data_IF_206802898521
#
_entry.id   IF_206802898521
#
_cell.length_a   1.000
_cell.length_b   1.000
_cell.length_c   1.000
_cell.angle_alpha   90.00
_cell.angle_beta   90.00
_cell.angle_gamma   90.00
#
_symmetry.space_group_name_H-M   'P 1'
#
loop_
_entity.id
_entity.type
_entity.pdbx_description
1 polymer ?
#
# COMPACT_ATOMS: atom_id res chain seq x y z
N UNK A 1 -9.47 31.99 15.39
CA UNK A 1 -9.41 30.43 15.33
C UNK A 1 -8.01 30.22 15.49
N UNK A 2 -7.94 28.86 16.00
CA UNK A 2 -6.45 28.28 16.17
C UNK A 2 -5.91 28.00 14.39
N UNK A 3 -4.99 28.57 14.53
CA UNK A 3 -4.21 28.02 13.39
C UNK A 3 -2.76 26.89 13.76
N UNK A 4 -2.65 26.09 12.62
CA UNK A 4 -1.62 24.79 12.75
C UNK A 4 -0.33 25.40 12.20
N UNK A 5 0.61 25.09 13.25
CA UNK A 5 1.65 25.38 13.56
C UNK A 5 2.46 24.51 11.90
N UNK A 6 3.35 25.28 11.58
CA UNK A 6 3.31 24.70 10.14
C UNK A 6 4.75 23.77 10.16
N UNK A 7 5.92 23.25 11.59
CA UNK A 7 6.29 22.42 11.81
C UNK A 7 5.30 21.06 12.08
N UNK A 8 4.49 21.17 12.94
CA UNK A 8 3.23 20.30 12.94
C UNK A 8 2.86 19.66 11.40
N UNK A 9 2.28 20.33 10.15
CA UNK A 9 2.23 20.54 9.35
C UNK A 9 3.23 19.46 8.71
N UNK A 10 4.38 19.99 8.52
CA UNK A 10 5.55 19.29 8.05
C UNK A 10 5.38 17.61 8.21
N UNK A 11 5.42 17.91 10.38
CA UNK A 11 5.63 16.14 10.14
C UNK A 11 4.41 15.16 9.95
N UNK A 12 2.87 15.71 10.14
CA UNK A 12 2.18 14.85 9.71
C UNK A 12 2.25 14.86 8.13
N UNK A 13 2.92 15.59 7.11
CA UNK A 13 2.84 15.48 5.76
C UNK A 13 4.19 14.19 5.85
N UNK A 14 5.31 14.22 6.38
CA UNK A 14 6.07 13.37 6.58
C UNK A 14 5.74 11.65 6.97
N UNK A 15 4.45 11.47 7.86
CA UNK A 15 3.97 10.49 8.01
C UNK A 15 3.29 9.59 7.07
N UNK A 16 2.88 10.65 6.13
CA UNK A 16 1.11 9.89 5.27
C UNK A 16 2.04 10.00 4.07
N UNK A 17 1.77 8.46 3.47
CA UNK A 17 2.30 8.13 2.37
C UNK A 17 1.39 8.84 1.31
N UNK A 18 0.39 9.25 1.63
CA UNK A 18 -0.94 9.89 0.66
C UNK A 18 0.13 11.39 0.43
N UNK A 19 0.60 12.30 0.89
CA UNK A 19 0.99 13.50 0.68
C UNK A 19 1.97 13.09 -0.61
N UNK A 20 3.00 11.86 -0.26
CA UNK A 20 4.11 11.94 -1.41
C UNK A 20 3.63 11.46 -2.74
N UNK A 21 2.61 10.38 -2.97
CA UNK A 21 1.87 9.83 -3.79
C UNK A 21 1.36 11.17 -4.17
N UNK A 22 0.26 12.07 -3.95
CA UNK A 22 -0.07 12.92 -4.66
C UNK A 22 0.48 13.83 -5.60
N UNK A 23 1.82 14.02 -4.85
CA UNK A 23 2.51 14.81 -5.79
C UNK A 23 2.93 14.43 -6.92
N UNK A 24 3.25 15.74 -8.16
CA UNK A 24 2.65 15.59 -9.38
C UNK A 24 3.58 14.47 -9.73
N UNK A 25 4.77 14.08 -10.05
CA UNK A 25 5.57 13.14 -10.32
C UNK A 25 5.70 11.61 -9.84
N UNK A 26 5.10 11.64 -8.40
CA UNK A 26 5.35 9.81 -7.50
C UNK A 26 7.15 9.92 -8.27
N UNK A 27 7.48 10.58 -8.39
CA UNK A 27 8.84 10.25 -8.70
C UNK A 27 9.70 9.12 -8.00
N UNK A 28 10.03 9.03 -6.75
CA UNK A 28 10.34 8.29 -6.10
C UNK A 28 9.67 7.21 -5.29
N UNK A 29 8.39 6.94 -6.25
CA UNK A 29 7.42 5.91 -5.47
C UNK A 29 8.00 4.86 -6.33
N UNK A 30 7.96 3.85 -5.45
CA UNK A 30 8.09 2.14 -6.18
C UNK A 30 7.05 2.03 -6.96
N UNK A 31 7.68 1.35 -8.13
CA UNK A 31 6.89 0.90 -9.19
C UNK A 31 5.73 -0.10 -9.28
N UNK A 32 6.30 -1.26 -8.01
CA UNK A 32 5.09 -2.17 -7.89
C UNK A 32 4.89 -2.84 -6.39
N UNK A 33 3.60 -2.30 -6.26
CA UNK A 33 2.75 -2.67 -4.51
C UNK A 33 1.84 -3.89 -4.44
N UNK A 34 2.46 -4.91 -3.54
CA UNK A 34 1.42 -5.59 -2.48
C UNK A 34 0.95 -5.33 -1.52
N UNK A 35 -0.54 -4.71 -1.65
CA UNK A 35 -1.26 -4.53 -0.40
C UNK A 35 -2.38 -5.59 -0.52
N UNK A 36 -2.42 -5.86 1.11
CA UNK A 36 -3.32 -6.95 1.35
C UNK A 36 -3.92 -6.73 2.67
N UNK A 37 -5.33 -6.73 2.99
CA UNK A 37 -6.05 -6.43 4.26
C UNK A 37 -7.08 -7.45 4.51
N UNK A 38 -7.54 -7.68 5.65
CA UNK A 38 -8.79 -8.34 6.03
C UNK A 38 -9.94 -7.89 6.08
N UNK A 39 -10.82 -8.19 5.19
CA UNK A 39 -12.51 -7.67 5.29
C UNK A 39 -13.12 -7.38 6.61
N UNK A 40 -12.68 -7.94 7.64
CA UNK A 40 -12.86 -8.15 9.30
C UNK A 40 -11.74 -7.56 10.07
N UNK A 41 -11.05 -6.92 9.36
CA UNK A 41 -9.70 -6.38 9.85
C UNK A 41 -10.51 -4.85 11.11
N UNK A 42 -10.73 -4.81 11.71
CA UNK A 42 -11.19 -3.60 12.87
C UNK A 42 -9.93 -2.69 13.20
N UNK A 43 -8.96 -2.90 12.82
CA UNK A 43 -7.93 -1.48 13.12
C UNK A 43 -8.12 -0.47 12.50
N UNK A 44 -8.21 -0.47 10.83
CA UNK A 44 -8.92 0.42 10.12
C UNK A 44 -10.00 0.77 9.28
N UNK A 45 -10.55 1.28 8.41
CA UNK A 45 -11.58 1.34 7.77
C UNK A 45 -10.86 0.73 6.14
N UNK A 46 -11.93 0.18 5.77
CA UNK A 46 -11.29 -0.76 4.02
C UNK A 46 -10.93 0.61 3.30
N UNK A 47 -11.98 1.63 3.08
CA UNK A 47 -11.50 3.23 2.62
C UNK A 47 -9.85 3.62 2.94
N UNK A 48 -9.42 3.13 3.77
CA UNK A 48 -7.92 3.65 4.06
C UNK A 48 -6.99 2.99 2.91
N UNK A 49 -7.17 1.63 2.99
CA UNK A 49 -6.86 0.59 1.94
C UNK A 49 -6.88 1.47 0.79
N UNK A 50 -8.20 1.26 0.25
CA UNK A 50 -9.29 1.27 -1.19
C UNK A 50 -8.48 2.69 -1.76
N UNK A 51 -8.17 3.76 -0.78
CA UNK A 51 -7.86 4.97 -1.39
C UNK A 51 -6.40 4.77 -1.48
N UNK A 52 -5.46 4.23 -1.18
CA UNK A 52 -3.97 4.39 -1.31
C UNK A 52 -3.69 3.14 -2.51
N UNK A 53 -4.19 2.18 -2.55
CA UNK A 53 -3.97 1.67 -3.83
C UNK A 53 -4.90 2.19 -5.36
N UNK A 54 -6.36 2.66 -5.25
CA UNK A 54 -6.43 3.70 -6.55
C UNK A 54 -5.87 5.09 -6.53
N UNK A 55 -5.20 5.57 -5.63
CA UNK A 55 -4.41 6.91 -5.80
C UNK A 55 -2.79 6.63 -6.36
N UNK A 56 -2.25 5.50 -6.07
CA UNK A 56 -1.50 4.20 -6.74
C UNK A 56 -1.40 4.39 -8.12
N UNK A 57 -2.40 3.64 -8.70
CA UNK A 57 -3.13 2.89 -10.25
C UNK A 57 -3.02 4.06 -10.65
N UNK A 58 -3.85 4.94 -10.01
CA UNK A 58 -3.67 6.53 -11.03
C UNK A 58 -2.60 7.58 -11.26
N UNK A 59 -1.78 7.24 -10.83
CA UNK A 59 -0.09 7.47 -10.75
C UNK A 59 0.36 6.78 -11.70
N UNK A 60 -0.10 5.82 -12.38
CA UNK A 60 0.48 4.63 -13.19
C UNK A 60 1.28 3.58 -12.63
N UNK A 61 1.04 3.38 -11.54
CA UNK A 61 2.05 2.34 -10.71
C UNK A 61 1.25 0.97 -10.25
N UNK A 62 2.46 -0.11 -10.76
CA UNK A 62 1.72 -1.53 -10.43
C UNK A 62 1.12 -1.54 -9.12
N UNK A 63 -0.08 -2.22 -8.89
CA UNK A 63 -0.74 -2.36 -7.54
C UNK A 63 -1.57 -3.72 -8.13
N UNK A 64 -0.81 -4.53 -6.76
CA UNK A 64 -1.47 -5.47 -6.52
C UNK A 64 -2.50 -6.15 -5.15
N UNK A 65 -3.91 -5.14 -4.97
CA UNK A 65 -4.15 -4.77 -4.23
C UNK A 65 -5.69 -6.42 -3.81
N UNK A 66 -5.52 -6.98 -2.86
CA UNK A 66 -6.93 -7.82 -2.50
C UNK A 66 -7.01 -7.76 -0.56
N UNK A 67 -8.72 -8.23 -0.74
CA UNK A 67 -9.32 -7.94 0.60
C UNK A 67 -9.33 -9.64 0.96
N UNK A 68 -9.21 -9.65 2.12
CA UNK A 68 -9.24 -10.70 2.61
C UNK A 68 -10.45 -11.18 3.03
N UNK A 69 -11.23 -12.43 2.21
CA UNK A 69 -12.65 -12.91 3.06
C UNK A 69 -12.49 -13.21 4.35
N UNK A 70 -13.64 -12.52 5.22
CA UNK A 70 -13.49 -12.55 6.25
C UNK A 70 -11.98 -12.78 7.39
N UNK A 71 -11.06 -12.61 6.72
CA UNK A 71 -9.93 -12.43 7.67
C UNK A 71 -9.67 -10.56 8.30
N UNK A 72 -9.12 -11.15 9.63
CA UNK A 72 -8.67 -9.97 11.04
C UNK A 72 -7.25 -9.55 10.50
N UNK A 73 -6.74 -8.74 11.47
CA UNK A 73 -5.75 -8.07 11.53
C UNK A 73 -4.50 -9.17 11.45
N UNK A 74 -3.64 -9.14 10.73
CA UNK A 74 -2.28 -9.79 10.43
C UNK A 74 -2.47 -10.84 9.65
N UNK A 75 -3.84 -11.08 8.93
CA UNK A 75 -3.97 -11.77 7.68
C UNK A 75 -2.67 -12.48 6.86
N UNK A 76 -2.47 -13.05 6.59
CA UNK A 76 -0.91 -13.49 5.63
C UNK A 76 -1.45 -14.84 4.52
N UNK A 77 -2.70 -14.61 4.26
CA UNK A 77 -3.61 -15.89 3.74
C UNK A 77 -2.54 -16.38 2.23
N UNK A 78 -1.96 -15.88 1.58
CA UNK A 78 -1.08 -16.32 0.22
C UNK A 78 0.67 -16.01 -0.07
N UNK A 79 0.94 -16.14 1.01
CA UNK A 79 2.51 -15.97 0.83
C UNK A 79 3.24 -16.73 0.12
N UNK A 80 2.51 -17.77 -0.65
CA UNK A 80 3.39 -18.43 -1.68
C UNK A 80 3.17 -17.70 -2.93
N UNK A 81 1.93 -16.89 -2.91
CA UNK A 81 1.57 -15.86 -3.84
C UNK A 81 2.38 -14.49 -4.19
N UNK A 82 2.85 -14.66 -3.07
CA UNK A 82 3.84 -13.13 -2.66
C UNK A 82 5.03 -13.26 -3.23
N UNK A 83 5.28 -14.63 -2.78
CA UNK A 83 7.04 -14.99 -3.31
C UNK A 83 7.24 -14.92 -4.58
N UNK A 84 5.82 -15.91 -5.12
CA UNK A 84 5.85 -15.93 -6.93
C UNK A 84 5.79 -14.45 -7.53
N UNK A 85 4.55 -13.69 -7.20
CA UNK A 85 4.50 -12.30 -7.44
C UNK A 85 6.35 -11.87 -7.13
N UNK A 86 7.08 -11.66 -6.71
CA UNK A 86 8.47 -11.14 -6.41
C UNK A 86 9.51 -11.79 -7.28
N UNK A 87 8.84 -13.12 -7.91
CA UNK A 87 9.48 -13.83 -9.25
C UNK A 87 9.29 -13.41 -10.45
N UNK A 88 8.49 -12.89 -10.40
CA UNK A 88 7.82 -12.45 -11.79
C UNK A 88 8.10 -11.15 -11.57
N UNK A 89 8.19 -10.06 -10.76
CA UNK A 89 8.99 -8.35 -11.29
C UNK A 89 10.28 -8.53 -11.19
N UNK A 90 11.40 -9.74 -10.70
CA UNK A 90 12.21 -9.45 -10.10
C UNK A 90 13.04 -10.37 -11.58
N UNK A 91 12.29 -11.46 -12.26
CA UNK A 91 12.83 -12.38 -13.01
C UNK A 91 13.09 -13.17 -12.08
N UNK A 92 13.21 -13.67 -10.94
CA UNK A 92 13.97 -14.49 -10.35
C UNK A 92 13.03 -15.91 -9.80
N UNK A 93 13.68 -16.92 -10.32
CA UNK A 93 13.19 -18.20 -10.17
C UNK A 93 13.87 -18.78 -8.60
N UNK A 94 12.51 -18.55 -7.96
CA UNK A 94 12.37 -19.72 -6.75
C UNK A 94 11.93 -21.08 -6.82
N UNK A 95 13.37 -22.07 -6.72
CA UNK A 95 13.19 -23.22 -6.72
C UNK A 95 12.73 -23.95 -5.78
N UNK A 96 11.61 -24.19 -5.19
CA UNK A 96 11.69 -24.82 -3.83
C UNK A 96 11.62 -26.67 -4.49
N UNK A 97 12.49 -26.90 -3.47
CA UNK A 97 13.31 -27.83 -3.14
C UNK A 97 12.19 -28.97 -2.37
#
# INVERSE_FOLDING_TARGET
NAEIDDDLKTVVNLMNPMYFISQDSCSGCADYWWIRHGTNDTNTALPVIINLATILENKGKDVNVSLYWEAKHMANEDPEDFIAWIGEITGYTTVFC
#
